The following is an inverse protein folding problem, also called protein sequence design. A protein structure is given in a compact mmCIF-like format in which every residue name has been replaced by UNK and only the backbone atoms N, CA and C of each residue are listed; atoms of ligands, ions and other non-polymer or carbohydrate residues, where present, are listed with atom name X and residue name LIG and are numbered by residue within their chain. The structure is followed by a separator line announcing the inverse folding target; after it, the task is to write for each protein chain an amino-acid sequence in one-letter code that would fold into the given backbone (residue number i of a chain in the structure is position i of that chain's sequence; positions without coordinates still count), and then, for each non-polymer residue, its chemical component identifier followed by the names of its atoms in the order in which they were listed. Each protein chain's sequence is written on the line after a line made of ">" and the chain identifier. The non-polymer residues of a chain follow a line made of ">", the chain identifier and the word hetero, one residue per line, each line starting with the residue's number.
data_IF_342573478554
#
_entry.id   IF_342573478554
#
_cell.length_a   1.000
_cell.length_b   1.000
_cell.length_c   1.000
_cell.angle_alpha   90.00
_cell.angle_beta   90.00
_cell.angle_gamma   90.00
#
_symmetry.space_group_name_H-M   'P 1'
#
loop_
_entity.id
_entity.type
_entity.pdbx_description
1 polymer ?
#
# COMPACT_ATOMS: atom_id res chain seq x y z
N UNK A 1 -13.38 -13.71 -28.21
CA UNK A 1 -13.27 -12.16 -27.86
C UNK A 1 -14.06 -12.39 -25.94
N UNK A 2 -14.71 -13.29 -25.54
CA UNK A 2 -14.93 -14.16 -24.07
C UNK A 2 -13.85 -14.66 -23.94
N UNK A 3 -13.17 -15.39 -24.43
CA UNK A 3 -11.81 -15.82 -23.63
C UNK A 3 -10.67 -15.21 -23.32
N UNK A 4 -10.43 -13.82 -24.74
CA UNK A 4 -9.32 -12.95 -24.35
C UNK A 4 -9.78 -12.29 -23.44
N UNK A 5 -10.78 -11.74 -23.38
CA UNK A 5 -11.23 -11.08 -22.01
C UNK A 5 -10.94 -11.45 -21.16
N UNK A 6 -11.35 -12.77 -20.63
CA UNK A 6 -11.28 -13.82 -19.13
C UNK A 6 -9.54 -14.04 -19.32
N UNK A 7 -9.00 -14.06 -20.20
CA UNK A 7 -7.16 -14.17 -20.21
C UNK A 7 -6.70 -12.81 -19.56
N UNK A 8 -7.40 -11.97 -19.96
CA UNK A 8 -6.81 -10.22 -19.66
C UNK A 8 -7.47 -9.58 -18.64
N UNK A 9 -8.47 -10.54 -17.99
CA UNK A 9 -8.86 -10.09 -16.85
C UNK A 9 -8.24 -10.11 -15.31
N UNK A 10 -7.15 -10.66 -15.54
CA UNK A 10 -5.97 -10.83 -14.22
C UNK A 10 -5.62 -9.12 -13.98
N UNK A 11 -6.42 -8.78 -12.80
CA UNK A 11 -6.86 -7.55 -12.08
C UNK A 11 -4.86 -6.96 -11.90
N UNK A 12 -4.74 -5.76 -12.11
CA UNK A 12 -3.53 -5.58 -11.42
C UNK A 12 -3.49 -4.66 -10.47
N UNK A 13 -3.87 -3.52 -10.12
CA UNK A 13 -4.30 -2.79 -8.83
C UNK A 13 -5.52 -3.00 -8.96
N UNK A 14 -6.05 -3.21 -7.56
CA UNK A 14 -7.28 -3.17 -6.65
C UNK A 14 -7.34 -2.34 -5.82
N UNK A 15 -6.82 -1.40 -5.42
CA UNK A 15 -7.49 -0.75 -4.29
C UNK A 15 -5.80 0.68 -4.44
N UNK A 16 -6.46 1.37 -3.44
CA UNK A 16 -5.02 2.33 -2.63
C UNK A 16 -5.02 1.67 -1.52
N UNK A 17 -3.63 1.00 -0.95
CA UNK A 17 -3.22 0.48 0.19
C UNK A 17 -2.51 0.93 1.31
N UNK A 18 -2.47 2.09 1.03
CA UNK A 18 -1.50 3.33 1.82
C UNK A 18 -0.89 4.74 1.34
N UNK A 19 -0.80 5.29 2.29
CA UNK A 19 -0.25 7.03 1.54
C UNK A 19 0.83 6.80 2.79
N UNK A 20 2.05 6.89 2.41
CA UNK A 20 3.38 7.48 3.72
C UNK A 20 3.82 8.21 2.49
N UNK A 21 4.28 9.40 4.22
CA UNK A 21 4.80 10.52 3.69
C UNK A 21 5.62 11.17 5.18
N UNK A 22 6.48 11.73 4.67
CA UNK A 22 7.45 12.47 5.42
C UNK A 22 6.94 13.51 6.26
N UNK A 23 7.57 13.31 7.21
CA UNK A 23 7.31 15.08 8.01
C UNK A 23 8.37 14.74 9.16
N UNK A 24 8.64 16.36 10.02
CA UNK A 24 9.75 16.39 10.55
C UNK A 24 8.95 15.97 12.30
N UNK A 25 8.24 15.50 13.14
CA UNK A 25 7.87 14.88 13.94
C UNK A 25 6.41 14.01 14.22
N UNK A 26 6.70 12.80 13.55
CA UNK A 26 5.40 12.39 13.29
C UNK A 26 4.75 11.87 14.63
N UNK A 27 5.34 12.27 15.29
CA UNK A 27 4.29 11.97 16.90
C UNK A 27 3.22 12.92 16.97
N UNK A 28 3.83 14.07 17.25
CA UNK A 28 2.91 15.39 17.04
C UNK A 28 2.22 15.11 15.88
N UNK A 29 2.43 14.98 14.84
CA UNK A 29 1.56 15.14 13.36
C UNK A 29 0.17 13.82 13.43
N UNK A 30 0.76 12.84 14.21
CA UNK A 30 0.02 11.63 14.34
C UNK A 30 -1.05 12.53 16.32
N UNK A 31 -0.58 13.38 16.80
CA UNK A 31 -1.44 13.65 17.76
C UNK A 31 -2.27 14.77 17.20
N UNK A 32 -1.75 15.44 16.01
CA UNK A 32 -2.91 16.36 15.67
C UNK A 32 -3.88 15.90 14.87
N UNK A 33 -3.87 14.80 13.77
CA UNK A 33 -4.74 13.96 13.63
C UNK A 33 -5.78 13.68 14.26
N UNK A 34 -5.51 12.56 15.32
CA UNK A 34 -6.06 12.32 16.49
C UNK A 34 -7.38 13.31 16.64
N UNK A 35 -6.26 14.76 17.40
CA UNK A 35 -7.05 15.70 18.04
C UNK A 35 -8.44 16.57 17.44
N UNK A 36 -7.64 16.67 15.74
CA UNK A 36 -8.68 17.14 15.51
C UNK A 36 -9.57 16.65 13.81
N UNK A 37 -9.21 15.60 13.68
CA UNK A 37 -9.75 14.48 13.00
C UNK A 37 -10.07 13.36 12.69
N UNK A 38 -9.96 13.09 14.31
CA UNK A 38 -10.47 11.77 15.19
C UNK A 38 -9.84 10.55 14.77
N UNK A 39 -8.75 10.51 13.86
CA UNK A 39 -7.64 9.64 13.85
C UNK A 39 -7.50 8.99 15.50
N UNK A 40 -7.41 7.40 15.05
CA UNK A 40 -7.50 6.68 15.89
C UNK A 40 -6.13 5.61 15.46
N UNK A 41 -4.60 6.78 16.29
CA UNK A 41 -3.66 6.21 16.18
C UNK A 41 -2.39 5.10 17.16
N UNK A 42 -1.76 4.63 16.45
CA UNK A 42 -0.71 3.78 17.11
C UNK A 42 0.78 4.10 16.76
N UNK A 43 2.09 3.23 17.05
CA UNK A 43 3.38 4.16 16.42
C UNK A 43 3.13 4.04 15.26
N UNK A 44 2.64 3.61 14.48
CA UNK A 44 2.99 3.04 12.53
C UNK A 44 1.84 4.13 12.00
N UNK A 45 0.32 4.53 12.46
CA UNK A 45 -0.16 5.55 11.97
C UNK A 45 -2.29 4.80 12.28
N UNK A 46 -2.55 4.84 11.16
CA UNK A 46 -3.90 4.30 11.12
C UNK A 46 -4.08 3.36 10.42
N UNK A 47 -5.60 2.92 10.21
CA UNK A 47 -5.49 1.73 9.34
C UNK A 47 -7.53 2.78 8.92
N UNK A 48 -7.60 2.54 7.66
CA UNK A 48 -9.19 2.43 7.36
C UNK A 48 -9.76 1.17 6.75
N UNK A 49 -10.96 0.66 7.25
CA UNK A 49 -11.86 -0.37 6.57
C UNK A 49 -12.75 0.05 5.33
N UNK A 50 -12.87 -0.81 4.70
CA UNK A 50 -13.79 -0.47 3.79
C UNK A 50 -14.24 -1.76 3.24
N UNK A 51 -15.08 -2.04 2.14
CA UNK A 51 -15.43 -3.18 1.41
C UNK A 51 -14.78 -3.43 -0.23
N UNK A 52 -14.36 -4.40 -0.38
CA UNK A 52 -13.88 -4.44 -1.93
C UNK A 52 -15.31 -4.50 -2.64
N UNK A 53 -15.12 -3.79 -3.76
CA UNK A 53 -16.07 -3.44 -4.99
C UNK A 53 -16.53 -4.69 -5.71
N UNK A 54 -15.76 -5.93 -5.75
CA UNK A 54 -16.30 -7.17 -6.28
C UNK A 54 -17.31 -8.04 -4.99
N UNK A 55 -16.89 -7.68 -3.85
CA UNK A 55 -17.03 -8.98 -3.12
C UNK A 55 -17.42 -7.65 -1.78
N UNK A 56 -18.52 -7.47 -1.27
CA UNK A 56 -18.69 -6.80 0.15
C UNK A 56 -18.81 -7.35 0.65
N UNK A 57 -18.22 -8.52 1.29
CA UNK A 57 -18.40 -9.42 2.79
C UNK A 57 -16.57 -9.69 2.62
N UNK A 58 -15.82 -8.77 1.94
CA UNK A 58 -14.39 -8.84 2.08
C UNK A 58 -14.20 -7.59 2.27
N UNK A 59 -13.30 -7.38 3.19
CA UNK A 59 -13.04 -6.61 4.08
C UNK A 59 -11.45 -6.08 3.31
N UNK A 60 -11.52 -4.78 3.09
CA UNK A 60 -9.95 -3.88 2.43
C UNK A 60 -9.40 -3.00 3.64
N UNK A 61 -8.13 -3.14 3.58
CA UNK A 61 -7.69 -1.92 4.64
C UNK A 61 -6.99 -0.63 3.81
N UNK A 62 -6.92 0.57 3.86
CA UNK A 62 -5.96 1.59 3.38
C UNK A 62 -5.20 2.06 4.98
N UNK A 63 -3.90 1.98 4.67
CA UNK A 63 -2.60 2.59 6.08
C UNK A 63 -2.19 4.17 5.51
N UNK A 64 -2.70 4.44 6.73
CA UNK A 64 -2.28 5.96 7.25
C UNK A 64 -1.00 6.07 7.45
N UNK A 65 0.38 6.59 7.35
CA UNK A 65 1.45 6.65 8.07
C UNK A 65 2.53 7.71 8.13
N UNK A 66 2.79 8.46 8.99
CA UNK A 66 3.65 9.23 8.83
C UNK A 66 4.79 8.44 8.61
N UNK A 67 6.43 9.19 8.59
CA UNK A 67 7.73 8.61 8.19
C UNK A 67 8.20 9.76 9.07
N UNK A 68 9.26 9.39 9.65
CA UNK A 68 10.41 10.69 9.93
C UNK A 68 10.97 11.24 8.82
N UNK A 69 10.99 12.60 8.70
CA UNK A 69 11.61 13.25 7.79
C UNK A 69 13.34 12.84 7.10
N UNK A 70 14.19 12.11 7.55
CA UNK A 70 15.31 11.65 7.01
C UNK A 70 15.43 10.06 7.03
N UNK A 71 13.77 9.45 6.98
CA UNK A 71 13.94 8.07 6.35
C UNK A 71 14.68 7.44 4.94
N UNK A 72 15.00 6.56 5.03
CA UNK A 72 15.66 6.17 3.68
C UNK A 72 14.54 4.87 2.93
N UNK A 73 13.41 4.74 3.98
CA UNK A 73 12.27 4.19 2.67
C UNK A 73 12.22 3.89 1.63
N UNK A 74 12.05 5.84 1.33
CA UNK A 74 11.46 5.95 -0.03
C UNK A 74 12.61 6.17 -0.97
N UNK A 75 13.37 5.95 -0.68
CA UNK A 75 14.41 5.89 -2.26
C UNK A 75 14.47 4.72 -3.02
N UNK A 76 15.19 5.26 -4.21
CA UNK A 76 15.60 5.97 -4.67
C UNK A 76 15.17 7.46 -5.01
N UNK A 77 13.43 7.44 -4.54
CA UNK A 77 12.78 9.07 -4.96
C UNK A 77 13.49 10.03 -3.75
N UNK A 78 13.09 10.88 -4.34
CA UNK A 78 13.53 12.34 -3.58
C UNK A 78 12.32 12.86 -3.34
N UNK A 79 11.00 12.35 -3.22
CA UNK A 79 9.86 12.87 -3.13
C UNK A 79 9.85 12.65 -1.58
N UNK A 80 8.36 13.47 -1.07
CA UNK A 80 8.29 13.78 0.43
C UNK A 80 6.99 12.32 0.95
N UNK A 81 6.33 11.56 0.12
CA UNK A 81 5.72 10.61 -0.28
C UNK A 81 5.86 9.35 -0.92
N UNK A 82 5.11 8.05 -0.19
CA UNK A 82 5.20 6.87 -1.05
C UNK A 82 3.94 6.16 -1.20
N UNK A 83 3.04 5.77 -2.00
CA UNK A 83 1.92 5.51 -2.08
C UNK A 83 1.84 3.99 -2.27
N UNK A 84 1.27 3.19 -1.71
CA UNK A 84 1.29 1.73 -1.76
C UNK A 84 -0.19 1.40 -2.67
N UNK A 85 -0.13 0.39 -3.48
CA UNK A 85 -1.27 -0.19 -4.40
C UNK A 85 -1.76 -1.40 -4.11
N UNK A 86 -2.89 -1.67 -3.79
CA UNK A 86 -3.11 -2.78 -3.63
C UNK A 86 -3.31 -3.79 -4.82
N UNK A 87 -2.68 -5.18 -4.44
CA UNK A 87 -2.62 -6.31 -5.82
C UNK A 87 -3.43 -6.87 -5.66
N UNK A 88 -3.87 -8.09 -7.32
CA UNK A 88 -4.38 -9.16 -6.68
C UNK A 88 -3.27 -10.25 -6.97
N UNK A 89 -2.22 -10.29 -7.49
CA UNK A 89 -1.30 -11.22 -7.52
C UNK A 89 0.19 -10.54 -7.99
N UNK A 90 0.87 -10.34 -7.23
CA UNK A 90 2.32 -9.48 -6.78
C UNK A 90 3.14 -9.90 -7.53
N UNK A 91 3.23 -11.65 -8.16
CA UNK A 91 4.18 -12.50 -8.59
C UNK A 91 3.90 -12.37 -10.25
N UNK A 92 2.66 -12.59 -10.76
CA UNK A 92 2.11 -12.48 -12.16
C UNK A 92 2.43 -11.27 -12.32
N UNK A 93 1.93 -10.02 -11.57
CA UNK A 93 2.16 -8.43 -11.85
C UNK A 93 4.00 -8.46 -12.32
N UNK A 94 4.72 -8.68 -11.56
CA UNK A 94 6.01 -8.21 -11.44
C UNK A 94 6.49 -8.82 -12.49
N UNK A 95 6.24 -10.25 -13.13
CA UNK A 95 6.61 -10.48 -14.54
C UNK A 95 5.84 -9.94 -15.64
N UNK A 96 4.78 -9.27 -15.66
CA UNK A 96 4.59 -8.53 -16.91
C UNK A 96 5.23 -6.70 -16.81
N UNK A 97 5.30 -6.70 -15.34
CA UNK A 97 5.80 -5.35 -15.48
C UNK A 97 6.89 -4.95 -15.81
N UNK A 98 7.92 -6.08 -15.36
CA UNK A 98 9.46 -6.68 -16.07
C UNK A 98 9.54 -6.53 -17.53
N UNK A 99 8.35 -7.45 -18.20
CA UNK A 99 8.68 -7.40 -19.71
C UNK A 99 7.79 -6.24 -20.41
N UNK A 100 7.57 -5.20 -19.36
CA UNK A 100 6.61 -4.14 -19.78
C UNK A 100 7.83 -2.88 -19.78
N UNK A 101 9.19 -3.53 -19.11
CA UNK A 101 10.33 -2.27 -19.28
C UNK A 101 9.59 -1.14 -18.07
N UNK A 102 9.35 -1.33 -16.96
CA UNK A 102 8.97 -1.01 -15.28
C UNK A 102 10.14 -1.15 -14.66
N UNK A 103 11.17 -0.46 -14.32
CA UNK A 103 12.00 -0.81 -13.02
C UNK A 103 11.40 -1.16 -12.05
N UNK A 104 11.98 -2.64 -11.74
CA UNK A 104 11.39 -2.99 -10.19
C UNK A 104 12.44 -2.80 -10.35
N UNK A 105 12.29 -2.32 -8.04
CA UNK A 105 13.39 -2.23 -7.61
C UNK A 105 14.19 -3.64 -6.49
N UNK A 106 13.15 -4.50 -6.07
CA UNK A 106 13.50 -5.38 -5.39
C UNK A 106 12.81 -6.67 -5.71
N UNK A 107 12.98 -7.67 -4.95
CA UNK A 107 12.41 -8.90 -5.12
C UNK A 107 10.84 -9.09 -3.71
N UNK A 108 10.14 -9.77 -4.25
CA UNK A 108 9.02 -9.87 -3.46
C UNK A 108 9.70 -10.16 -2.03
N UNK A 109 8.90 -9.40 -1.04
CA UNK A 109 9.03 -9.75 0.60
C UNK A 109 7.51 -10.23 1.22
N UNK A 110 7.83 -11.45 1.65
CA UNK A 110 6.53 -12.31 2.17
C UNK A 110 7.00 -12.24 3.89
N UNK A 111 5.36 -11.33 4.03
CA UNK A 111 5.34 -11.30 5.87
C UNK A 111 4.07 -12.00 5.71
N UNK A 112 3.56 -11.39 7.36
CA UNK A 112 2.17 -12.09 7.75
C UNK A 112 1.26 -11.79 7.04
N UNK A 113 1.22 -10.57 6.67
CA UNK A 113 -0.02 -10.03 6.35
C UNK A 113 -0.08 -9.49 4.77
N UNK A 114 1.05 -9.89 4.13
CA UNK A 114 0.96 -10.05 2.70
C UNK A 114 2.38 -10.11 2.02
N UNK A 115 2.58 -9.88 1.14
CA UNK A 115 3.73 -9.71 -0.06
C UNK A 115 3.86 -8.69 -0.42
N UNK A 116 5.06 -7.84 -0.52
CA UNK A 116 5.78 -6.62 -1.12
C UNK A 116 6.74 -6.49 -2.14
N UNK A 117 6.68 -5.16 -3.06
CA UNK A 117 8.02 -5.13 -4.02
C UNK A 117 7.40 -3.75 -4.12
N UNK A 118 8.36 -3.22 -4.58
CA UNK A 118 8.57 -1.97 -5.14
C UNK A 118 8.54 -1.67 -6.71
N UNK A 119 8.37 -0.43 -7.37
CA UNK A 119 8.82 -0.10 -8.48
C UNK A 119 8.85 1.56 -8.59
N UNK A 120 9.42 1.70 -9.77
CA UNK A 120 9.45 3.64 -10.21
C UNK A 120 8.43 3.41 -10.95
N UNK A 121 7.96 5.20 -11.17
CA UNK A 121 7.03 5.35 -11.99
C UNK A 121 8.07 6.46 -12.86
N UNK A 122 6.88 6.59 -13.91
CA UNK A 122 8.01 7.84 -14.91
C UNK A 122 8.67 8.83 -14.43
N UNK A 123 8.30 9.60 -13.22
CA UNK A 123 8.39 10.83 -13.04
C UNK A 123 9.63 10.15 -11.20
N UNK A 124 10.01 9.10 -11.22
CA UNK A 124 11.01 9.08 -10.29
C UNK A 124 10.19 8.65 -8.91
N UNK A 125 8.91 8.90 -9.14
CA UNK A 125 8.50 7.99 -7.54
C UNK A 125 7.85 6.29 -7.18
N UNK A 126 8.87 6.35 -5.88
CA UNK A 126 8.62 5.18 -5.52
C UNK A 126 7.73 4.57 -5.14
N UNK A 127 6.91 3.41 -6.00
CA UNK A 127 5.47 2.78 -5.46
C UNK A 127 5.92 1.66 -4.81
N UNK A 128 5.08 1.32 -3.58
CA UNK A 128 4.70 -0.21 -3.35
C UNK A 128 3.68 -0.50 -3.37
N UNK A 129 3.79 -1.70 -3.76
CA UNK A 129 2.52 -2.77 -4.36
C UNK A 129 2.45 -4.21 -3.25
N UNK A 130 1.29 -4.25 -2.80
CA UNK A 130 1.11 -5.21 -1.53
C UNK A 130 -0.16 -5.89 -2.43
N UNK A 131 0.16 -7.25 -2.03
CA UNK A 131 -0.84 -8.35 -2.39
C UNK A 131 -1.10 -8.64 -1.02
N UNK A 132 -2.46 -8.01 -0.86
CA UNK A 132 -2.62 -7.93 1.54
C UNK A 132 -3.24 -9.57 1.06
N UNK A 133 -2.66 -10.13 2.66
CA UNK A 133 -3.78 -11.10 3.14
C UNK A 133 -4.69 -10.04 4.22
N UNK A 134 -5.61 -10.21 3.55
CA UNK A 134 -6.54 -9.05 4.87
C UNK A 134 -7.11 -10.00 5.92
N UNK A 135 -7.06 -11.23 5.78
CA UNK A 135 -7.69 -11.62 7.22
C UNK A 135 -6.63 -11.61 7.98
N UNK A 136 -5.61 -11.92 8.17
CA UNK A 136 -4.00 -11.76 8.96
C UNK A 136 -3.73 -10.27 8.96
N UNK A 137 -4.15 -9.39 7.86
CA UNK A 137 -4.21 -8.01 8.62
C UNK A 137 -5.02 -7.30 9.37
N UNK A 138 -6.51 -8.18 9.33
CA UNK A 138 -7.57 -7.70 10.45
C UNK A 138 -7.57 -8.40 11.42
N UNK A 139 -6.74 -9.35 11.99
CA UNK A 139 -6.37 -10.10 13.18
C UNK A 139 -5.00 -8.95 13.76
N UNK A 140 -4.43 -8.49 12.97
CA UNK A 140 -3.42 -7.91 13.84
C UNK A 140 -2.97 -6.13 13.79
N UNK A 141 -4.14 -5.46 12.85
CA UNK A 141 -4.13 -3.75 13.14
C UNK A 141 -5.23 -3.51 14.35
N UNK A 142 -4.26 -2.52 15.01
CA UNK A 142 -5.26 -2.35 16.49
C UNK A 142 -5.54 -1.12 16.24
N UNK A 143 -5.03 0.01 15.37
CA UNK A 143 -5.71 1.58 15.38
C UNK A 143 -6.42 1.48 13.71
N UNK A 144 -7.70 1.51 14.73
CA UNK A 144 -8.82 1.87 13.04
C UNK A 144 -9.62 3.45 13.63
N UNK A 145 -9.31 3.73 12.12
CA UNK A 145 -10.31 5.03 12.28
C UNK A 145 -11.61 4.66 11.77
N UNK A 146 -12.91 5.17 12.07
CA UNK A 146 -14.07 4.93 11.49
C UNK A 146 -14.49 6.40 11.83
#
# INVERSE_FOLDING_TARGET
>A
MALTRKLSHMKRVTGIGGIFFKCEDPKSMKNWYATHLGFDTDEYGTSFEWRQADDAQKKGFSVWSPFDADTKYFEPSRKEFMVNYRVENLEWLLEELKKEGVHVLDEIEAVEYGKFAHIIDPEGNKIQLWEAFDEEYDKMAEARTK
#
